data_IF_333851052672
#
_entry.id   IF_333851052672
#
_cell.length_a   1.000
_cell.length_b   1.000
_cell.length_c   1.000
_cell.angle_alpha   90.00
_cell.angle_beta   90.00
_cell.angle_gamma   90.00
#
_symmetry.space_group_name_H-M   'P 1'
#
loop_
_entity.id
_entity.type
_entity.pdbx_description
1 polymer ?
#
# COMPACT_ATOMS: atom_id res chain seq x y z
N UNK A 1 1.79 -8.64 11.39
CA UNK A 1 2.62 -8.39 9.75
C UNK A 1 1.09 -7.50 8.92
N UNK A 2 1.68 -6.46 8.37
CA UNK A 2 0.44 -5.23 7.91
C UNK A 2 -0.02 -5.87 7.10
N UNK A 3 -1.02 -5.76 6.36
CA UNK A 3 -1.79 -6.38 5.24
C UNK A 3 -1.87 -4.50 4.12
N UNK A 4 -1.52 -5.50 2.78
CA UNK A 4 -1.87 -3.95 2.05
C UNK A 4 -2.88 -4.81 1.02
N UNK A 5 -3.22 -3.25 0.77
CA UNK A 5 -4.49 -3.93 -0.71
C UNK A 5 -4.73 -2.08 -1.22
N UNK A 6 -4.52 -2.46 -2.47
CA UNK A 6 -4.88 -1.82 -3.74
C UNK A 6 -6.35 -1.28 -3.70
N UNK A 7 -7.26 -0.94 -2.97
CA UNK A 7 -8.61 -0.84 -2.36
C UNK A 7 -9.34 -0.67 -3.86
N UNK A 8 -9.15 0.02 -5.14
CA UNK A 8 -9.63 -0.37 -5.73
C UNK A 8 -9.75 -1.70 -6.80
N UNK A 9 -8.94 -2.43 -6.57
CA UNK A 9 -8.73 -3.80 -7.34
C UNK A 9 -9.92 -4.55 -6.31
N UNK A 10 -11.57 -4.35 -6.67
CA UNK A 10 -11.94 -4.82 -5.94
C UNK A 10 -12.90 -6.34 -5.63
N UNK A 11 -12.49 -6.87 -6.59
CA UNK A 11 -12.13 -8.56 -6.88
C UNK A 11 -10.73 -9.35 -6.43
N UNK A 12 -9.58 -8.22 -6.44
CA UNK A 12 -8.57 -8.79 -5.59
C UNK A 12 -7.91 -9.80 -6.83
N UNK A 13 -8.13 -9.49 -7.66
CA UNK A 13 -7.35 -10.41 -8.98
C UNK A 13 -5.81 -9.96 -9.46
N UNK A 14 -5.66 -8.92 -8.50
CA UNK A 14 -3.94 -8.19 -9.25
C UNK A 14 -4.15 -7.70 -10.25
N UNK A 15 -5.32 -7.32 -10.91
CA UNK A 15 -5.56 -6.30 -12.23
C UNK A 15 -6.40 -5.33 -11.99
N UNK A 16 -6.29 -4.14 -12.47
CA UNK A 16 -6.72 -2.45 -12.31
C UNK A 16 -7.56 -2.15 -13.83
N UNK A 17 -8.96 -2.86 -13.75
CA UNK A 17 -9.45 -2.93 -15.18
C UNK A 17 -10.06 -0.96 -15.14
N UNK A 18 -10.35 -0.97 -16.01
CA UNK A 18 -11.08 0.94 -16.30
C UNK A 18 -12.03 0.60 -15.19
N UNK A 19 -12.95 -0.14 -14.81
CA UNK A 19 -13.98 0.22 -14.63
C UNK A 19 -13.66 0.37 -12.76
N UNK A 20 -12.96 -0.37 -12.46
CA UNK A 20 -12.34 -0.29 -11.39
C UNK A 20 -11.52 0.94 -10.95
N UNK A 21 -10.40 1.63 -11.93
CA UNK A 21 -9.71 2.42 -12.18
C UNK A 21 -10.11 4.27 -12.03
N UNK A 22 -11.55 4.14 -12.83
CA UNK A 22 -12.87 4.99 -13.34
C UNK A 22 -13.54 5.84 -12.59
N UNK A 23 -13.81 5.00 -11.17
CA UNK A 23 -14.68 5.07 -10.34
C UNK A 23 -14.41 6.53 -9.12
N UNK A 24 -14.13 7.80 -9.78
CA UNK A 24 -13.97 9.05 -9.56
C UNK A 24 -12.58 9.55 -9.26
N UNK A 25 -11.74 9.18 -10.21
CA UNK A 25 -10.30 9.74 -10.21
C UNK A 25 -9.03 10.13 -11.34
N UNK A 26 -7.91 10.14 -10.86
CA UNK A 26 -6.85 10.04 -12.35
C UNK A 26 -7.01 8.72 -12.71
N UNK A 27 -6.46 8.50 -13.61
CA UNK A 27 -6.60 7.02 -14.48
C UNK A 27 -5.12 6.72 -14.25
N UNK A 28 -4.35 7.32 -14.17
CA UNK A 28 -2.99 7.23 -13.79
C UNK A 28 -2.40 6.95 -12.31
N UNK A 29 -3.60 6.74 -11.38
CA UNK A 29 -3.39 6.70 -10.05
C UNK A 29 -4.17 5.86 -9.49
N UNK A 30 -3.70 5.53 -8.28
CA UNK A 30 -4.88 4.20 -7.60
C UNK A 30 -4.01 4.16 -6.33
N UNK A 31 -5.55 3.85 -5.15
CA UNK A 31 -5.30 4.38 -3.92
C UNK A 31 -4.95 2.86 -2.97
N UNK A 32 -3.85 2.83 -2.30
CA UNK A 32 -3.57 2.09 -1.35
C UNK A 32 -4.26 2.26 0.08
N UNK A 33 -4.32 0.68 0.86
CA UNK A 33 -4.65 0.89 2.17
C UNK A 33 -3.95 0.12 2.91
N UNK A 34 -2.67 0.24 4.05
CA UNK A 34 -2.51 -0.21 4.75
C UNK A 34 -2.90 -0.67 6.11
N UNK A 35 -3.18 -1.73 6.29
CA UNK A 35 -3.81 -1.91 7.70
C UNK A 35 -2.73 -2.26 8.50
N UNK A 36 -2.92 -1.80 10.04
CA UNK A 36 -1.84 -2.18 11.05
C UNK A 36 -1.84 -3.41 11.68
N UNK A 37 -1.34 -4.67 12.18
CA UNK A 37 -2.35 -5.82 12.92
C UNK A 37 -1.98 -5.13 14.23
N UNK A 38 -3.17 -6.14 15.01
CA UNK A 38 -3.07 -5.72 16.53
C UNK A 38 -2.00 -5.62 17.55
N UNK A 39 -1.22 -6.63 17.22
CA UNK A 39 -0.10 -6.70 18.00
C UNK A 39 0.68 -5.29 17.69
N UNK A 40 0.93 -4.72 17.02
CA UNK A 40 1.82 -3.65 16.59
C UNK A 40 1.07 -2.06 17.73
N UNK A 41 2.08 -1.61 18.06
CA UNK A 41 1.64 -0.20 19.38
C UNK A 41 1.76 0.78 18.51
N UNK A 42 1.25 2.03 19.47
CA UNK A 42 1.67 3.35 18.88
C UNK A 42 2.92 3.79 19.28
N UNK A 43 3.59 4.51 18.27
CA UNK A 43 5.39 4.53 18.41
C UNK A 43 5.81 3.67 17.57
N UNK A 44 5.28 2.67 17.16
CA UNK A 44 6.03 1.44 16.22
C UNK A 44 6.37 2.57 14.92
N UNK A 45 6.91 1.55 14.11
CA UNK A 45 7.45 2.90 12.87
C UNK A 45 6.72 1.54 12.06
N UNK A 46 5.62 2.15 11.07
CA UNK A 46 5.16 1.65 9.77
C UNK A 46 6.60 1.98 8.42
N UNK A 47 6.89 0.94 7.84
CA UNK A 47 8.43 0.89 6.96
C UNK A 47 7.10 1.05 5.41
N UNK A 48 7.49 1.28 4.89
CA UNK A 48 6.38 1.35 3.52
C UNK A 48 7.54 1.60 2.23
N UNK A 49 7.38 0.59 1.03
CA UNK A 49 7.97 0.69 0.03
C UNK A 49 7.29 0.74 -1.23
N UNK A 50 7.50 1.19 -2.31
CA UNK A 50 6.29 1.78 -3.19
C UNK A 50 7.51 1.51 -4.61
N UNK A 51 7.30 0.39 -5.70
CA UNK A 51 7.63 0.45 -6.42
C UNK A 51 6.67 0.72 -7.70
N UNK A 52 7.54 1.72 -8.18
CA UNK A 52 6.37 2.36 -9.29
C UNK A 52 6.55 1.17 -10.22
N UNK A 53 5.66 2.08 -11.98
CA UNK A 53 5.84 1.39 -12.97
C UNK A 53 7.14 1.11 -13.81
N UNK A 54 7.80 2.43 -13.69
CA UNK A 54 9.04 2.88 -13.90
C UNK A 54 10.23 2.06 -13.43
N UNK A 55 9.95 1.21 -12.63
CA UNK A 55 10.98 0.16 -11.89
C UNK A 55 11.72 1.13 -10.68
N UNK A 56 11.35 2.51 -10.44
CA UNK A 56 12.02 3.11 -9.58
C UNK A 56 11.16 3.07 -8.11
N UNK A 57 11.76 3.01 -6.88
CA UNK A 57 11.44 2.42 -5.58
C UNK A 57 11.16 4.36 -4.73
N UNK A 58 10.20 4.32 -4.15
CA UNK A 58 9.88 5.13 -3.02
C UNK A 58 9.78 4.90 -1.70
N UNK A 59 10.27 5.14 -0.68
CA UNK A 59 10.65 4.41 0.65
C UNK A 59 10.13 5.60 1.66
N UNK A 60 9.14 4.99 2.68
CA UNK A 60 8.43 6.19 3.30
C UNK A 60 8.41 5.66 5.01
N UNK A 61 8.32 6.02 5.71
CA UNK A 61 8.53 5.84 7.23
C UNK A 61 7.58 6.78 7.85
N UNK A 62 6.75 6.07 8.32
CA UNK A 62 5.65 6.64 9.56
C UNK A 62 5.09 6.10 10.56
N UNK A 63 5.16 6.95 11.48
CA UNK A 63 5.44 6.83 13.18
C UNK A 63 4.10 6.31 13.69
N UNK A 64 3.28 5.11 14.01
CA UNK A 64 2.15 4.51 14.00
C UNK A 64 1.55 5.43 14.94
N UNK A 65 0.45 6.10 14.80
CA UNK A 65 -0.34 7.00 15.78
C UNK A 65 -1.72 5.85 15.62
N UNK A 66 -2.42 6.62 16.94
CA UNK A 66 -3.77 6.40 17.15
C UNK A 66 -4.79 5.96 16.17
N UNK A 67 -4.62 7.07 15.30
CA UNK A 67 -5.53 7.41 13.73
C UNK A 67 -4.95 6.22 12.76
N UNK A 68 -3.45 6.13 12.68
CA UNK A 68 -2.65 4.93 11.61
C UNK A 68 -3.33 3.15 12.26
N UNK A 69 -3.17 3.26 13.62
CA UNK A 69 -3.46 1.86 14.31
C UNK A 69 -5.11 1.55 13.99
N UNK A 70 -5.92 2.58 13.82
CA UNK A 70 -7.74 2.07 14.34
C UNK A 70 -8.07 1.93 12.58
N UNK A 71 -7.32 2.93 11.96
CA UNK A 71 -8.18 2.86 10.65
C UNK A 71 -7.17 2.59 9.44
N UNK A 72 -5.93 2.65 9.51
CA UNK A 72 -5.03 2.02 8.53
C UNK A 72 -4.17 3.67 8.02
N UNK A 73 -3.00 2.96 7.40
CA UNK A 73 -2.91 4.10 6.31
C UNK A 73 -3.03 4.18 5.34
N UNK A 74 -3.59 5.48 4.55
CA UNK A 74 -3.72 5.58 3.33
C UNK A 74 -2.83 6.37 2.48
N UNK A 75 -2.63 5.78 1.33
CA UNK A 75 -1.64 6.16 0.18
C UNK A 75 -2.82 6.66 -1.42
N UNK A 76 -3.03 7.85 -1.42
CA UNK A 76 -3.86 8.12 -2.17
C UNK A 76 -3.69 7.97 -3.80
N UNK A 77 -2.35 8.11 -3.66
CA UNK A 77 -1.67 8.28 -5.21
C UNK A 77 -0.28 7.82 -5.74
N UNK A 78 -0.76 6.48 -5.65
CA UNK A 78 0.05 5.29 -6.18
C UNK A 78 -0.28 5.03 -7.92
N UNK A 79 1.68 5.40 -8.38
CA UNK A 79 1.15 5.91 -10.03
C UNK A 79 0.82 3.83 -10.71
N UNK A 80 0.18 4.38 -11.98
CA UNK A 80 -0.38 3.08 -12.24
C UNK A 80 0.77 3.69 -13.80
N UNK A 81 0.45 2.40 -14.81
CA UNK A 81 0.42 2.33 -15.98
C UNK A 81 0.45 1.28 -16.84
N UNK A 82 -0.17 0.86 -17.98
CA UNK A 82 -0.34 -0.19 -18.79
C UNK A 82 0.43 -1.06 -18.75
N UNK A 83 0.41 -1.97 -18.68
CA UNK A 83 0.82 -3.58 -18.83
C UNK A 83 1.92 -3.58 -17.54
N UNK A 84 2.03 -3.01 -16.55
CA UNK A 84 3.56 -2.37 -15.83
C UNK A 84 3.25 -2.49 -14.55
N UNK A 85 3.60 -2.94 -13.61
CA UNK A 85 3.37 -3.41 -12.18
C UNK A 85 3.45 -2.45 -11.31
N UNK A 86 3.03 -1.90 -10.32
CA UNK A 86 2.51 -1.16 -9.16
C UNK A 86 2.61 -2.59 -8.19
N UNK A 87 3.99 -2.25 -7.22
CA UNK A 87 4.17 -3.12 -5.81
C UNK A 87 3.86 -1.77 -4.20
N UNK A 88 3.42 -2.16 -3.53
CA UNK A 88 3.69 -1.50 -2.58
C UNK A 88 3.92 -2.83 -1.43
N UNK A 89 4.75 -2.70 -0.41
CA UNK A 89 5.31 -3.31 0.66
C UNK A 89 5.32 -2.45 1.72
N UNK A 90 4.94 -3.03 2.94
CA UNK A 90 5.10 -2.35 4.18
C UNK A 90 5.40 -3.79 5.46
N UNK A 91 6.32 -3.40 5.99
CA UNK A 91 6.53 -4.18 7.64
C UNK A 91 6.66 -3.04 8.76
N UNK A 92 6.84 -3.57 10.18
CA UNK A 92 6.70 -2.44 11.07
C UNK A 92 8.01 -2.95 11.88
N UNK A 93 8.83 -1.61 12.46
CA UNK A 93 9.93 -1.99 13.41
C UNK A 93 9.01 -1.29 14.62
N UNK A 94 9.24 -2.15 15.76
CA UNK A 94 8.73 -2.36 17.21
C UNK A 94 9.68 -0.86 17.65
N UNK A 95 10.05 -0.40 19.00
CA UNK A 95 10.43 0.87 20.10
C UNK A 95 11.86 -0.45 20.15
N UNK A 96 11.84 -1.57 19.81
CA UNK A 96 12.97 -2.20 21.04
C UNK A 96 13.62 -2.37 19.32
N UNK A 97 13.62 -2.09 18.08
CA UNK A 97 14.14 -2.21 16.82
C UNK A 97 13.94 -3.50 15.96
N UNK A 98 13.38 -4.21 16.79
CA UNK A 98 12.83 -6.08 15.99
C UNK A 98 11.50 -5.34 14.55
N UNK A 99 12.25 -6.35 13.80
CA UNK A 99 11.04 -6.00 12.26
C UNK A 99 10.58 -7.22 12.27
N UNK A 100 9.28 -6.92 12.32
CA UNK A 100 7.75 -7.61 12.01
C UNK A 100 7.84 -8.42 10.41
N UNK A 101 6.97 -9.03 10.08
CA UNK A 101 6.92 -9.94 9.01
C UNK A 101 6.23 -8.69 8.04
N UNK A 102 6.30 -8.91 6.67
CA UNK A 102 6.24 -8.16 5.82
C UNK A 102 4.50 -8.49 5.11
N UNK A 103 3.66 -7.74 4.49
CA UNK A 103 2.79 -7.48 4.06
C UNK A 103 3.14 -7.06 2.24
N UNK A 104 2.24 -7.35 1.26
CA UNK A 104 2.75 -6.67 -0.17
C UNK A 104 1.14 -7.19 -0.76
N UNK A 105 1.07 -5.68 -1.28
CA UNK A 105 0.33 -6.22 -2.51
C UNK A 105 0.65 -5.15 -4.22
N UNK A 106 0.59 -5.98 -5.10
CA UNK A 106 0.78 -5.51 -6.53
C UNK A 106 -0.25 -5.76 -7.44
N UNK A 107 -0.59 -4.81 -8.31
CA UNK A 107 -1.65 -4.95 -9.25
C UNK A 107 -1.03 -4.33 -10.71
N UNK A 108 -1.70 -4.83 -12.00
CA UNK A 108 -1.35 -4.60 -12.87
C UNK A 108 -2.49 -3.63 -13.83
N UNK A 109 -2.73 -2.90 -14.96
CA UNK A 109 -3.18 -2.29 -14.99
C UNK A 109 -3.68 -2.81 -16.57
N UNK A 110 -4.85 -3.20 -16.60
CA UNK A 110 -5.80 -4.02 -18.45
C UNK A 110 -5.51 -2.86 -18.93
N UNK A 111 -5.77 -3.39 -20.42
CA UNK A 111 -5.91 -2.36 -21.64
C UNK A 111 -7.09 -2.12 -22.03
#
# INVERSE_FOLDING_TARGET
TPTVEFTRDTNNDGFLNKSENEANGDPNTTPVKITVPADANVGDKLEITITKPDGTTENKTETITPEIKNNGYIIPDIPVKDGKPSTVSAYITDQAGNKGGEGRDTITTDT
#
